data_IF_171925084925
#
_entry.id   IF_171925084925
#
_cell.length_a   1.000
_cell.length_b   1.000
_cell.length_c   1.000
_cell.angle_alpha   90.00
_cell.angle_beta   90.00
_cell.angle_gamma   90.00
#
_symmetry.space_group_name_H-M   'P 1'
#
loop_
_entity.id
_entity.type
_entity.pdbx_description
1 polymer ?
#
# COMPACT_ATOMS: atom_id res chain seq x y z
N UNK A 1 8.21 8.56 5.04
CA UNK A 1 6.94 8.43 5.56
C UNK A 1 6.19 9.22 6.15
N UNK A 2 4.77 9.54 5.47
CA UNK A 2 4.02 10.58 5.50
C UNK A 2 2.89 10.52 6.75
N UNK A 3 2.06 11.55 7.43
CA UNK A 3 1.38 11.14 8.44
C UNK A 3 -0.06 10.92 7.64
N UNK A 4 -0.21 11.78 6.55
CA UNK A 4 -1.39 11.73 5.89
C UNK A 4 -0.71 11.41 4.07
N UNK A 5 -1.63 10.11 3.40
CA UNK A 5 -1.86 9.94 2.16
C UNK A 5 -2.56 10.56 1.26
N UNK A 6 -2.32 11.56 0.27
CA UNK A 6 -3.12 11.79 -0.64
C UNK A 6 -2.87 10.81 -2.05
N UNK A 7 -4.32 10.42 -2.33
CA UNK A 7 -4.08 10.01 -3.53
C UNK A 7 -4.65 10.84 -5.03
N UNK A 8 -3.86 11.29 -5.90
CA UNK A 8 -4.51 12.19 -6.84
C UNK A 8 -4.33 11.37 -8.30
N UNK A 9 -6.04 11.38 -9.16
CA UNK A 9 -6.23 10.80 -10.14
C UNK A 9 -6.52 11.71 -11.26
N UNK A 10 -6.21 11.41 -12.42
CA UNK A 10 -6.91 12.45 -13.07
C UNK A 10 -7.44 11.75 -14.55
N UNK A 11 -8.67 12.13 -15.11
CA UNK A 11 -9.86 11.53 -15.99
C UNK A 11 -9.34 11.06 -17.22
N UNK A 12 -7.54 11.22 -17.54
CA UNK A 12 -7.26 10.94 -19.27
C UNK A 12 -6.78 9.78 -19.26
N UNK A 13 -6.38 9.42 -17.71
CA UNK A 13 -5.31 7.90 -17.19
C UNK A 13 -5.92 6.57 -17.54
N UNK A 14 -6.20 5.41 -18.93
CA UNK A 14 -6.98 4.60 -19.01
C UNK A 14 -6.15 3.03 -17.55
N UNK A 15 -5.15 3.45 -16.59
CA UNK A 15 -4.38 2.89 -15.88
C UNK A 15 -5.44 2.79 -14.64
N UNK A 16 -6.27 3.93 -14.01
CA UNK A 16 -6.46 4.31 -13.22
C UNK A 16 -7.37 3.02 -12.32
N UNK A 17 -8.67 2.46 -13.51
CA UNK A 17 -9.02 1.08 -12.70
C UNK A 17 -8.30 0.42 -12.67
N UNK A 18 -7.11 0.05 -13.08
CA UNK A 18 -5.95 -1.12 -12.53
C UNK A 18 -5.34 -0.40 -11.42
N UNK A 19 -5.17 0.27 -10.92
CA UNK A 19 -4.45 0.72 -9.61
C UNK A 19 -5.33 1.17 -8.50
N UNK A 20 -6.74 1.02 -9.19
CA UNK A 20 -8.08 1.24 -8.06
C UNK A 20 -7.90 -0.71 -7.68
N UNK A 21 -7.60 -1.64 -8.02
CA UNK A 21 -7.64 -2.93 -8.27
C UNK A 21 -6.64 -3.44 -7.18
N UNK A 22 -5.30 -2.71 -7.03
CA UNK A 22 -3.99 -3.46 -6.71
C UNK A 22 -3.91 -2.97 -5.21
N UNK A 23 -5.33 -2.44 -4.59
CA UNK A 23 -5.19 -2.57 -2.91
C UNK A 23 -4.67 -0.82 -2.51
N UNK A 24 -4.19 0.10 -3.05
CA UNK A 24 -3.77 1.12 -3.18
C UNK A 24 -4.51 2.40 -2.41
N UNK A 25 -6.01 1.67 -2.98
CA UNK A 25 -7.12 2.72 -2.42
C UNK A 25 -6.85 2.65 -0.87
N UNK A 26 -6.63 1.86 0.03
CA UNK A 26 -6.31 1.28 1.52
C UNK A 26 -5.18 2.01 2.21
N UNK A 27 -4.17 2.71 0.81
CA UNK A 27 -3.06 3.61 1.82
C UNK A 27 -3.77 5.11 1.89
N UNK A 28 -4.92 5.44 1.20
CA UNK A 28 -4.95 7.03 1.28
C UNK A 28 -5.92 7.23 2.46
N UNK A 29 -5.83 8.66 2.65
CA UNK A 29 -6.70 9.08 3.62
C UNK A 29 -7.60 10.04 2.70
N UNK A 30 -7.19 10.74 1.88
CA UNK A 30 -7.52 11.52 1.06
C UNK A 30 -7.44 11.21 -0.73
N UNK A 31 -8.35 11.15 -1.40
CA UNK A 31 -8.54 10.81 -2.82
C UNK A 31 -8.67 12.43 -3.36
N UNK A 32 -8.12 12.79 -4.52
CA UNK A 32 -8.07 13.89 -5.29
C UNK A 32 -8.53 13.49 -6.65
N UNK A 33 -9.45 14.25 -7.25
CA UNK A 33 -9.80 13.82 -8.65
C UNK A 33 -9.35 15.65 -9.68
N UNK A 34 -7.97 15.44 -9.38
CA UNK A 34 -7.69 16.79 -10.15
C UNK A 34 -8.16 16.72 -12.13
N UNK A 35 -7.74 18.22 -12.72
CA UNK A 35 -8.66 18.18 -13.77
C UNK A 35 -9.95 18.09 -13.85
N UNK A 36 -10.88 18.67 -12.91
CA UNK A 36 -12.00 18.31 -12.72
C UNK A 36 -13.03 19.05 -13.77
N UNK A 37 -12.26 19.99 -14.63
CA UNK A 37 -13.07 20.57 -15.58
C UNK A 37 -13.07 19.69 -16.51
N UNK A 38 -12.91 18.70 -16.61
CA UNK A 38 -12.95 17.52 -18.05
C UNK A 38 -14.15 16.70 -17.64
N UNK A 39 -14.95 16.62 -18.59
CA UNK A 39 -16.27 15.74 -19.00
C UNK A 39 -16.06 14.42 -17.77
N UNK A 40 -15.18 13.92 -18.05
CA UNK A 40 -14.98 12.45 -17.05
C UNK A 40 -14.57 12.44 -15.89
N UNK A 41 -14.29 13.46 -15.55
CA UNK A 41 -14.22 13.87 -13.82
C UNK A 41 -15.08 13.27 -13.27
N UNK A 42 -16.11 13.34 -13.14
CA UNK A 42 -17.63 13.16 -12.50
C UNK A 42 -17.77 11.65 -12.73
N UNK A 43 -17.42 11.30 -13.65
CA UNK A 43 -17.51 9.45 -14.27
C UNK A 43 -16.70 8.58 -13.10
N UNK A 44 -15.38 9.33 -13.44
CA UNK A 44 -14.04 8.89 -12.28
C UNK A 44 -14.33 9.04 -10.62
N UNK A 45 -15.22 9.71 -10.69
CA UNK A 45 -15.14 10.00 -9.09
C UNK A 45 -16.87 9.46 -8.69
N UNK A 46 -17.32 8.89 -9.67
CA UNK A 46 -18.38 7.93 -9.36
C UNK A 46 -17.90 6.02 -9.63
N UNK A 47 -16.37 6.37 -10.01
CA UNK A 47 -15.80 4.53 -10.34
C UNK A 47 -15.17 4.77 -8.86
N UNK A 48 -14.93 5.57 -8.03
CA UNK A 48 -14.05 5.80 -7.13
C UNK A 48 -14.72 5.11 -6.13
N UNK A 49 -16.13 5.82 -5.64
CA UNK A 49 -16.79 5.84 -5.10
C UNK A 49 -17.68 4.18 -4.92
N UNK A 50 -17.58 3.91 -6.16
CA UNK A 50 -18.42 2.47 -6.15
C UNK A 50 -17.42 1.33 -5.68
N UNK A 51 -16.07 1.47 -5.85
CA UNK A 51 -14.70 0.77 -5.72
C UNK A 51 -14.63 1.11 -3.79
N UNK A 52 -14.62 1.80 -3.22
CA UNK A 52 -14.85 2.27 -2.40
C UNK A 52 -15.59 1.48 -1.07
N UNK A 53 -16.96 1.36 -1.93
CA UNK A 53 -18.34 0.62 -1.44
C UNK A 53 -18.31 -0.30 -1.16
N UNK A 54 -17.77 -0.66 -2.08
CA UNK A 54 -17.57 -2.27 -2.67
C UNK A 54 -16.57 -3.12 -1.90
N UNK A 55 -15.93 -2.35 -1.02
CA UNK A 55 -14.07 -2.47 -0.38
C UNK A 55 -14.78 -2.88 1.38
N UNK A 56 -14.97 -4.26 1.55
CA UNK A 56 -15.53 -4.50 2.79
C UNK A 56 -14.23 -3.93 4.23
N UNK A 57 -13.40 -3.55 3.66
CA UNK A 57 -12.78 -2.54 4.75
C UNK A 57 -12.81 -1.37 5.23
N UNK A 58 -12.54 -1.08 6.09
CA UNK A 58 -13.04 0.29 6.87
C UNK A 58 -12.15 2.04 5.95
N UNK A 59 -12.53 1.39 4.59
CA UNK A 59 -12.54 3.08 3.69
C UNK A 59 -13.66 3.98 4.08
N UNK A 60 -14.49 3.50 4.91
CA UNK A 60 -15.88 3.79 4.48
C UNK A 60 -15.51 5.53 5.07
N UNK A 61 -16.01 6.61 4.71
CA UNK A 61 -15.58 7.86 4.51
C UNK A 61 -14.11 8.40 4.46
N UNK A 62 -13.66 7.98 3.51
CA UNK A 62 -12.45 8.89 3.13
C UNK A 62 -13.00 9.79 1.95
N UNK A 63 -12.63 11.02 2.19
CA UNK A 63 -13.45 12.16 1.06
C UNK A 63 -12.40 12.47 -0.24
N UNK A 64 -13.06 12.51 -1.02
CA UNK A 64 -12.67 12.77 -2.66
C UNK A 64 -13.16 14.27 -3.11
N UNK A 65 -12.04 14.94 -3.18
CA UNK A 65 -12.17 16.28 -3.60
C UNK A 65 -12.07 16.41 -5.32
N UNK A 66 -12.48 17.60 -5.75
CA UNK A 66 -12.53 17.57 -7.29
C UNK A 66 -11.79 18.48 -7.26
N UNK A 67 -10.40 19.11 -7.91
CA UNK A 67 -9.65 20.00 -7.80
C UNK A 67 -9.36 20.41 -9.62
N UNK A 68 -9.22 21.62 -9.89
CA UNK A 68 -8.33 21.90 -11.09
C UNK A 68 -7.39 22.90 -11.37
N UNK A 69 -6.22 22.49 -11.13
CA UNK A 69 -5.07 23.78 -11.21
C UNK A 69 -4.74 24.60 -12.36
N UNK A 70 -6.15 24.38 -13.62
CA UNK A 70 -6.32 25.68 -14.61
C UNK A 70 -6.53 26.52 -13.57
N UNK A 71 -8.20 26.33 -13.64
CA UNK A 71 -9.23 27.29 -12.61
C UNK A 71 -8.95 27.58 -11.34
N UNK A 72 -8.31 27.02 -10.91
CA UNK A 72 -7.90 27.42 -9.26
C UNK A 72 -9.36 26.67 -7.99
N UNK A 73 -10.24 25.62 -8.98
CA UNK A 73 -11.34 25.20 -8.29
C UNK A 73 -11.32 24.13 -7.28
N UNK A 74 -11.44 23.86 -6.24
CA UNK A 74 -11.76 22.98 -5.36
C UNK A 74 -10.18 22.89 -4.49
N UNK A 75 -9.45 23.84 -5.13
CA UNK A 75 -8.02 23.78 -4.33
C UNK A 75 -7.99 24.56 -3.15
N UNK A 76 -8.88 25.48 -2.63
CA UNK A 76 -8.90 26.55 -1.27
C UNK A 76 -9.46 25.42 -0.42
N UNK A 77 -10.71 24.56 -0.73
CA UNK A 77 -11.48 23.50 -0.26
C UNK A 77 -10.60 22.26 0.14
N UNK A 78 -9.94 21.75 -0.80
CA UNK A 78 -8.75 20.92 -0.44
C UNK A 78 -7.88 20.92 0.26
N UNK A 79 -7.23 22.69 0.24
CA UNK A 79 -6.09 22.78 0.96
C UNK A 79 -6.32 22.56 3.02
N UNK A 80 -7.60 23.63 2.83
CA UNK A 80 -8.76 23.68 4.41
C UNK A 80 -8.56 22.11 5.16
N UNK A 81 -9.78 21.45 4.02
CA UNK A 81 -9.64 20.07 4.65
C UNK A 81 -8.64 19.17 4.86
N UNK A 82 -7.72 19.66 4.48
CA UNK A 82 -6.30 18.82 4.61
C UNK A 82 -5.67 19.11 6.32
N UNK A 83 -5.24 20.84 6.32
CA UNK A 83 -5.28 21.30 7.29
C UNK A 83 -5.81 20.70 8.73
N UNK A 84 -7.63 20.98 8.51
CA UNK A 84 -8.12 20.41 9.52
C UNK A 84 -8.58 18.74 9.88
N UNK A 85 -7.99 18.17 8.34
CA UNK A 85 -8.14 16.91 8.98
C UNK A 85 -6.43 16.12 9.81
N UNK A 86 -5.59 16.72 9.02
CA UNK A 86 -4.11 16.35 9.78
C UNK A 86 -4.23 17.51 11.43
N UNK A 87 -5.02 18.09 11.73
CA UNK A 87 -5.25 18.69 13.04
C UNK A 87 -5.68 17.65 13.63
N UNK A 88 -7.35 17.21 13.55
CA UNK A 88 -8.20 16.39 14.09
C UNK A 88 -7.11 14.94 14.53
N UNK A 89 -6.21 14.66 13.44
CA UNK A 89 -5.47 13.43 13.81
C UNK A 89 -4.21 13.76 14.58
N UNK A 90 -3.52 14.94 15.10
CA UNK A 90 -2.78 14.92 16.27
C UNK A 90 -3.96 15.33 17.55
N UNK A 91 -5.30 16.16 17.38
CA UNK A 91 -5.80 16.37 19.01
C UNK A 91 -6.34 14.59 19.35
N UNK A 92 -6.66 13.38 18.69
CA UNK A 92 -7.07 12.61 18.83
C UNK A 92 -5.59 10.88 18.81
N UNK A 93 -4.57 11.83 19.04
CA UNK A 93 -3.47 10.87 18.88
C UNK A 93 -3.08 9.93 17.68
N UNK A 94 -4.03 9.76 16.86
CA UNK A 94 -3.80 8.93 15.55
C UNK A 94 -2.49 8.74 14.69
N UNK A 95 -1.74 10.25 15.01
CA UNK A 95 -0.72 10.47 14.07
C UNK A 95 0.39 9.22 15.39
N UNK A 96 0.18 9.28 16.13
CA UNK A 96 0.89 8.44 17.51
C UNK A 96 0.50 6.82 17.34
N UNK A 97 -0.12 6.56 17.19
CA UNK A 97 -0.87 5.57 16.93
C UNK A 97 -0.48 4.98 15.38
N UNK A 98 -0.35 5.28 14.44
CA UNK A 98 0.20 5.18 12.58
C UNK A 98 1.25 5.49 12.98
N UNK A 99 2.41 6.03 13.39
CA UNK A 99 3.81 6.16 13.43
C UNK A 99 4.38 5.10 14.61
N UNK A 100 3.60 4.52 15.57
CA UNK A 100 3.94 3.35 16.17
C UNK A 100 3.68 2.38 15.34
N UNK A 101 2.43 2.20 15.00
CA UNK A 101 2.24 1.14 13.81
C UNK A 101 3.12 0.51 12.87
N UNK A 102 3.55 1.84 12.29
CA UNK A 102 4.75 1.74 11.18
C UNK A 102 6.44 1.49 11.55
N UNK A 103 6.47 2.43 12.82
CA UNK A 103 7.52 1.85 13.65
C UNK A 103 7.53 0.10 13.61
N UNK A 104 7.10 -0.41 14.37
CA UNK A 104 6.77 -2.02 14.50
C UNK A 104 6.67 -2.64 12.67
N UNK A 105 6.31 -2.24 12.33
CA UNK A 105 6.23 -2.66 11.07
C UNK A 105 7.94 -2.49 10.42
N UNK A 106 7.97 -1.91 10.53
CA UNK A 106 9.43 -1.44 10.01
C UNK A 106 10.49 -2.26 10.96
N UNK A 107 10.81 -2.74 12.41
CA UNK A 107 11.06 -3.51 12.97
C UNK A 107 11.31 -4.78 12.30
N UNK A 108 10.14 -5.33 12.72
CA UNK A 108 9.49 -6.93 12.13
C UNK A 108 10.26 -6.81 10.28
N UNK A 109 10.28 -6.08 9.73
CA UNK A 109 11.04 -6.35 8.33
C UNK A 109 12.67 -5.79 8.14
N UNK A 110 12.97 -5.75 9.40
CA UNK A 110 14.60 -5.52 9.47
C UNK A 110 14.34 -7.08 10.45
N UNK A 111 14.24 -7.38 11.11
CA UNK A 111 14.41 -8.92 11.77
C UNK A 111 14.20 -9.48 10.61
N UNK A 112 13.25 -9.99 9.98
CA UNK A 112 12.90 -10.66 9.17
C UNK A 112 13.88 -10.44 8.20
N UNK A 113 14.15 -9.86 7.46
CA UNK A 113 15.53 -9.51 6.52
C UNK A 113 16.95 -10.47 7.06
N UNK A 114 17.39 -10.06 8.83
CA UNK A 114 18.23 -10.27 9.16
C UNK A 114 18.32 -11.27 9.40
N UNK A 115 17.05 -12.34 9.89
CA UNK A 115 16.87 -13.63 9.81
C UNK A 115 17.29 -14.45 8.72
N UNK A 116 16.74 -13.84 7.27
CA UNK A 116 17.06 -14.63 6.45
C UNK A 116 18.19 -14.62 5.90
N UNK A 117 18.89 -13.24 5.71
CA UNK A 117 20.71 -13.63 5.85
C UNK A 117 21.33 -14.34 6.32
N UNK A 118 21.08 -14.71 8.25
CA UNK A 118 21.63 -15.27 8.29
C UNK A 118 21.41 -17.27 8.57
N UNK A 119 20.21 -17.22 7.74
CA UNK A 119 19.64 -18.35 7.14
C UNK A 119 20.33 -18.78 6.18
N UNK A 120 20.54 -18.38 5.46
CA UNK A 120 21.08 -18.51 3.95
C UNK A 120 23.24 -18.48 4.39
N UNK A 121 23.17 -19.88 5.29
CA UNK A 121 24.97 -19.70 5.12
C UNK A 121 25.47 -20.06 3.64
N UNK A 122 26.72 -20.35 3.55
CA UNK A 122 27.59 -20.71 2.34
C UNK A 122 27.01 -22.40 2.01
N UNK A 123 26.88 -23.00 3.16
CA UNK A 123 26.47 -24.64 3.27
C UNK A 123 25.54 -24.54 3.29
N UNK A 124 23.98 -23.83 3.38
CA UNK A 124 22.87 -24.12 2.93
C UNK A 124 22.64 -23.77 1.39
N UNK A 125 23.67 -23.01 0.79
CA UNK A 125 23.64 -22.31 -0.55
C UNK A 125 24.02 -24.02 -1.58
N UNK A 126 25.33 -23.90 -1.28
CA UNK A 126 25.80 -25.37 -1.85
C UNK A 126 25.23 -26.29 -1.65
N UNK A 127 24.27 -26.63 -0.47
CA UNK A 127 23.29 -27.70 -0.46
C UNK A 127 21.70 -27.39 -1.41
N UNK A 128 21.73 -26.52 -1.79
CA UNK A 128 20.90 -26.07 -2.74
C UNK A 128 21.15 -26.27 -3.88
N UNK A 129 22.25 -26.08 -4.49
CA UNK A 129 22.88 -26.10 -5.76
C UNK A 129 23.57 -27.25 -6.14
N UNK A 130 23.42 -28.42 -4.88
CA UNK A 130 23.54 -30.21 -5.07
C UNK A 130 22.31 -30.83 -5.49
N UNK A 131 21.13 -30.11 -5.60
CA UNK A 131 20.56 -30.80 -5.60
C UNK A 131 19.93 -30.94 -6.78
N UNK A 132 19.38 -32.58 -7.63
CA UNK A 132 19.50 -32.93 -8.68
C UNK A 132 17.69 -33.34 -8.82
N UNK A 133 18.00 -33.67 -10.35
CA UNK A 133 16.50 -34.09 -10.76
C UNK A 133 15.78 -34.90 -10.12
N UNK A 134 16.66 -35.94 -9.57
CA UNK A 134 16.10 -37.27 -8.56
C UNK A 134 15.19 -36.45 -7.52
N UNK A 135 16.12 -35.75 -6.88
CA UNK A 135 15.41 -35.26 -5.43
C UNK A 135 14.23 -34.37 -5.51
N UNK A 136 13.88 -33.25 -6.63
CA UNK A 136 13.27 -32.75 -7.28
C UNK A 136 12.15 -33.25 -7.50
N UNK A 137 11.74 -34.86 -8.09
CA UNK A 137 11.10 -35.76 -7.98
C UNK A 137 10.42 -36.52 -7.35
N UNK A 138 11.65 -36.99 -5.87
CA UNK A 138 10.90 -37.64 -5.07
C UNK A 138 10.56 -37.14 -3.94
N UNK A 139 11.11 -35.83 -3.37
CA UNK A 139 11.01 -35.35 -2.45
C UNK A 139 9.91 -34.16 -2.07
N UNK A 140 9.59 -34.17 -0.94
CA UNK A 140 8.78 -33.16 -0.69
C UNK A 140 9.53 -31.60 -0.94
N UNK A 141 9.44 -30.16 -0.94
CA UNK A 141 9.75 -29.24 -0.81
C UNK A 141 10.14 -29.16 0.81
N UNK A 142 9.36 -29.44 1.86
CA UNK A 142 9.16 -29.27 2.72
C UNK A 142 10.37 -29.98 3.63
N UNK A 143 10.49 -31.33 3.03
CA UNK A 143 11.48 -32.25 3.38
C UNK A 143 13.22 -31.84 2.89
N UNK A 144 13.14 -31.16 2.08
CA UNK A 144 14.32 -30.75 1.55
C UNK A 144 14.69 -29.59 2.49
N UNK A 145 13.64 -28.37 3.47
CA UNK A 145 14.12 -27.57 3.84
C UNK A 145 13.87 -28.46 5.04
N UNK A 146 13.41 -29.18 5.60
CA UNK A 146 13.70 -29.97 7.29
C UNK A 146 15.33 -30.13 6.80
N UNK A 147 15.62 -31.07 6.10
CA UNK A 147 17.17 -31.21 6.32
C UNK A 147 18.13 -29.84 5.95
N UNK A 148 17.94 -28.91 5.21
CA UNK A 148 18.66 -27.93 5.20
C UNK A 148 18.70 -26.42 6.44
N UNK A 149 17.60 -27.48 7.11
CA UNK A 149 17.74 -26.63 8.61
C UNK A 149 18.61 -27.22 9.50
N UNK A 150 18.96 -28.25 9.34
CA UNK A 150 19.85 -29.02 10.22
C UNK A 150 21.19 -28.75 9.87
N UNK A 151 21.35 -28.06 8.70
CA UNK A 151 22.99 -27.64 8.23
C UNK A 151 23.06 -26.20 9.39
N UNK A 152 24.66 -26.47 9.90
CA UNK A 152 24.89 -25.01 10.45
C UNK A 152 25.10 -23.90 9.82
#
# INVERSE_FOLDING_TARGET
ITDLTTLVFVPESGDEIQLLKAGILELADVFVVNKSDRKDANLLVRSINNIISATKKNIKNVPIFKTSCKSGDGIEEFATALISYHKSMQDNDQIKDRQLSRFSRRMRKIIEKDIIKEFWSQDRLKFIESLNKEDIKFKSPYEIVDNMKKLK
#
